data_IF_310855993888
#
_entry.id   IF_310855993888
#
_cell.length_a   1.000
_cell.length_b   1.000
_cell.length_c   1.000
_cell.angle_alpha   90.00
_cell.angle_beta   90.00
_cell.angle_gamma   90.00
#
_symmetry.space_group_name_H-M   'P 1'
#
loop_
_entity.id
_entity.type
_entity.pdbx_description
1 polymer ?
#
# COMPACT_ATOMS: atom_id res chain seq x y z
N UNK A 1 -71.73 -6.08 16.28
CA UNK A 1 -69.96 -6.81 16.17
C UNK A 1 -69.31 -6.59 15.07
N UNK A 2 -68.16 -5.77 14.77
CA UNK A 2 -67.38 -6.07 13.49
C UNK A 2 -66.25 -5.69 14.64
N UNK A 3 -65.27 -7.11 13.61
CA UNK A 3 -63.93 -7.06 14.95
C UNK A 3 -63.35 -6.42 14.09
N UNK A 4 -62.53 -5.14 14.51
CA UNK A 4 -61.01 -4.69 14.07
C UNK A 4 -60.10 -5.59 13.34
N UNK A 5 -60.02 -5.51 12.34
CA UNK A 5 -58.98 -5.91 11.54
C UNK A 5 -57.38 -5.44 10.82
N UNK A 6 -57.07 -5.14 12.32
CA UNK A 6 -56.02 -3.77 12.09
C UNK A 6 -54.61 -4.40 12.46
N UNK A 7 -54.06 -4.92 12.17
CA UNK A 7 -53.09 -5.67 12.91
C UNK A 7 -52.08 -7.04 12.21
N UNK A 8 -52.32 -7.01 10.85
CA UNK A 8 -51.34 -7.86 10.45
C UNK A 8 -50.54 -7.37 9.42
N UNK A 9 -50.29 -6.10 8.97
CA UNK A 9 -49.22 -5.39 8.34
C UNK A 9 -48.28 -5.14 8.83
N UNK A 10 -48.74 -4.56 10.04
CA UNK A 10 -47.16 -3.56 11.10
C UNK A 10 -46.46 -5.17 11.78
N UNK A 11 -46.67 -6.14 11.72
CA UNK A 11 -46.28 -7.26 12.62
C UNK A 11 -45.11 -7.44 11.48
N UNK A 12 -44.99 -7.77 10.15
CA UNK A 12 -44.36 -8.42 9.39
C UNK A 12 -43.15 -7.79 9.15
N UNK A 13 -42.34 -6.50 10.00
CA UNK A 13 -41.43 -5.65 9.61
C UNK A 13 -40.30 -6.53 10.20
N UNK A 14 -40.85 -7.18 11.33
CA UNK A 14 -39.96 -7.45 12.40
C UNK A 14 -38.55 -8.78 12.33
N UNK A 15 -38.66 -9.16 11.53
CA UNK A 15 -37.63 -10.53 11.22
C UNK A 15 -37.02 -10.29 9.80
N UNK A 16 -36.90 -9.33 9.29
CA UNK A 16 -35.57 -9.70 8.12
C UNK A 16 -34.20 -10.16 8.62
N UNK A 17 -34.65 -11.99 8.68
CA UNK A 17 -33.01 -12.30 9.20
C UNK A 17 -32.39 -11.46 8.31
N UNK A 18 -31.02 -11.14 8.78
CA UNK A 18 -29.88 -10.62 7.96
C UNK A 18 -29.55 -10.88 7.27
N UNK A 19 -29.17 -10.91 5.50
CA UNK A 19 -29.11 -11.90 4.50
C UNK A 19 -27.89 -12.30 5.07
N UNK A 20 -26.82 -13.46 5.22
CA UNK A 20 -25.58 -13.77 5.74
C UNK A 20 -24.65 -13.62 4.50
N UNK A 21 -23.92 -12.21 5.06
CA UNK A 21 -23.03 -11.36 3.76
C UNK A 21 -22.37 -12.35 2.73
N UNK A 22 -22.63 -12.16 1.77
CA UNK A 22 -22.06 -12.96 0.33
C UNK A 22 -20.18 -12.77 0.92
N UNK A 23 -20.09 -13.77 0.48
CA UNK A 23 -18.28 -14.03 0.28
C UNK A 23 -17.68 -12.85 0.02
N UNK A 24 -16.78 -12.14 0.71
CA UNK A 24 -16.04 -11.30 0.30
C UNK A 24 -16.60 -9.61 -0.18
N UNK A 25 -18.55 -9.84 0.59
CA UNK A 25 -18.61 -8.31 0.69
C UNK A 25 -18.17 -7.50 1.70
N UNK A 26 -17.23 -7.68 2.60
CA UNK A 26 -16.50 -6.50 3.19
C UNK A 26 -15.41 -6.28 2.09
N UNK A 27 -14.87 -7.14 1.30
CA UNK A 27 -13.54 -6.75 0.37
C UNK A 27 -14.18 -5.60 -0.75
N UNK A 28 -15.21 -5.93 -1.02
CA UNK A 28 -16.21 -5.40 -2.05
C UNK A 28 -16.41 -3.95 -1.63
N UNK A 29 -16.59 -3.65 -0.65
CA UNK A 29 -16.99 -1.79 0.33
C UNK A 29 -15.88 -1.57 0.87
N UNK A 30 -14.71 -2.31 1.05
CA UNK A 30 -13.98 -1.61 0.41
C UNK A 30 -12.92 -1.24 -0.19
N UNK A 31 -12.73 -2.01 -1.72
CA UNK A 31 -12.57 -1.72 -2.86
C UNK A 31 -13.64 -0.30 -3.36
N UNK A 32 -14.30 -0.56 -3.29
CA UNK A 32 -15.18 0.29 -3.63
C UNK A 32 -15.22 1.91 -2.59
N UNK A 33 -14.37 2.14 -1.20
CA UNK A 33 -14.34 3.61 -0.80
C UNK A 33 -12.76 3.87 -1.61
N UNK A 34 -11.64 3.15 -1.37
CA UNK A 34 -10.64 3.08 -2.70
C UNK A 34 -10.07 3.95 -1.57
N UNK A 35 -9.49 5.10 -1.45
CA UNK A 35 -8.41 5.71 -0.68
C UNK A 35 -8.96 6.67 0.88
N UNK A 36 -10.39 6.22 0.73
CA UNK A 36 -11.17 6.99 1.84
C UNK A 36 -11.41 5.79 2.89
N UNK A 37 -10.68 4.80 3.10
CA UNK A 37 -10.91 3.78 4.43
C UNK A 37 -9.98 4.55 5.45
N UNK A 38 -10.10 3.84 6.77
CA UNK A 38 -9.54 4.10 7.66
C UNK A 38 -7.97 3.96 8.02
N UNK A 39 -8.08 2.77 6.79
CA UNK A 39 -6.12 2.69 6.77
C UNK A 39 -6.29 2.39 5.08
N UNK A 40 -4.52 2.95 5.11
CA UNK A 40 -4.03 2.54 3.72
C UNK A 40 -3.94 1.27 3.13
N UNK A 41 -4.15 0.99 2.35
CA UNK A 41 -3.93 -0.63 1.36
C UNK A 41 -2.32 -0.25 1.09
N UNK A 42 -1.88 -1.26 1.25
CA UNK A 42 -0.22 -1.55 1.25
C UNK A 42 -0.01 -2.69 0.14
N UNK A 43 0.55 -2.60 -0.84
CA UNK A 43 1.11 -3.83 -1.62
C UNK A 43 2.95 -3.90 -1.42
N UNK A 44 2.82 -5.52 -0.69
CA UNK A 44 4.26 -5.32 -0.26
C UNK A 44 4.89 -6.88 -1.19
N UNK A 45 6.10 -6.31 -1.88
CA UNK A 45 6.34 -7.64 -2.80
C UNK A 45 7.70 -7.66 -2.86
N UNK A 46 8.91 -8.75 -2.79
CA UNK A 46 10.25 -8.44 -2.56
C UNK A 46 10.31 -9.08 -4.05
N UNK A 47 11.03 -7.83 -4.72
CA UNK A 47 10.97 -8.12 -6.36
C UNK A 47 12.51 -8.70 -6.77
N UNK A 48 13.64 -8.88 -6.06
CA UNK A 48 14.79 -9.37 -6.44
C UNK A 48 15.20 -8.88 -7.87
N UNK A 49 15.58 -7.56 -7.88
CA UNK A 49 15.86 -6.40 -9.35
C UNK A 49 14.79 -5.72 -9.71
N UNK A 50 14.33 -4.49 -9.43
CA UNK A 50 13.28 -3.71 -10.01
C UNK A 50 13.62 -3.09 -10.96
N UNK A 51 15.23 -2.72 -11.89
CA UNK A 51 14.96 -2.22 -13.09
C UNK A 51 14.86 -3.55 -14.46
N UNK A 52 14.56 -5.03 -13.87
CA UNK A 52 14.41 -5.62 -15.07
C UNK A 52 12.68 -5.92 -15.09
N UNK A 53 11.90 -5.25 -13.75
CA UNK A 53 10.52 -5.30 -13.87
C UNK A 53 9.49 -3.89 -13.97
N UNK A 54 10.03 -2.81 -14.33
CA UNK A 54 9.73 -1.89 -14.67
C UNK A 54 8.41 -1.73 -15.72
N UNK A 55 8.77 -2.05 -16.86
CA UNK A 55 7.60 -2.75 -18.00
C UNK A 55 6.65 -3.76 -17.49
N UNK A 56 6.27 -4.69 -16.72
CA UNK A 56 5.71 -5.36 -16.02
C UNK A 56 4.81 -4.81 -14.82
N UNK A 57 6.11 -3.64 -13.98
CA UNK A 57 4.99 -2.87 -12.62
C UNK A 57 4.02 -1.91 -13.56
N UNK A 58 4.70 -1.26 -14.59
CA UNK A 58 3.42 -0.27 -15.68
C UNK A 58 2.18 -0.94 -15.87
N UNK A 59 2.73 -1.95 -16.76
CA UNK A 59 1.71 -3.16 -17.08
C UNK A 59 0.46 -3.35 -15.88
N UNK A 60 1.26 -3.74 -14.79
CA UNK A 60 0.43 -3.75 -13.43
C UNK A 60 -0.23 -2.90 -13.19
N UNK A 61 -0.06 -1.28 -12.91
CA UNK A 61 -0.44 -0.38 -12.54
C UNK A 61 -1.60 -0.32 -13.19
N UNK A 62 -1.18 -0.55 -14.45
CA UNK A 62 -2.31 -0.03 -15.51
C UNK A 62 -4.17 -0.86 -15.63
N UNK A 63 -3.77 -2.45 -15.11
CA UNK A 63 -4.76 -3.36 -15.54
C UNK A 63 -5.48 -3.80 -14.32
N UNK A 64 -4.49 -3.76 -13.15
CA UNK A 64 -4.96 -4.32 -11.69
C UNK A 64 -5.63 -3.30 -11.07
N UNK A 65 -6.75 -3.33 -10.55
CA UNK A 65 -7.10 -2.40 -9.56
C UNK A 65 -6.75 -2.90 -8.26
N UNK A 66 -6.18 -3.47 -7.83
CA UNK A 66 -5.82 -3.69 -6.30
C UNK A 66 -4.12 -2.99 -6.19
N UNK A 67 -3.72 -3.22 -7.49
CA UNK A 67 -2.55 -2.17 -7.66
C UNK A 67 -2.76 -0.62 -7.55
N UNK A 68 -3.51 -0.14 -8.72
CA UNK A 68 -3.49 1.06 -8.91
C UNK A 68 -4.52 2.06 -7.65
N UNK A 69 -5.04 1.33 -7.12
CA UNK A 69 -5.73 1.75 -5.93
C UNK A 69 -5.25 1.39 -4.45
N UNK A 70 -4.02 1.17 -4.57
CA UNK A 70 -3.12 1.23 -3.53
C UNK A 70 -2.63 2.20 -3.33
N UNK A 71 -2.51 2.66 -1.88
CA UNK A 71 -1.81 4.08 -1.43
C UNK A 71 -0.35 3.66 -1.18
N UNK A 72 0.04 2.65 -1.42
CA UNK A 72 1.69 2.42 -1.47
C UNK A 72 2.04 1.25 -2.10
N UNK A 73 2.84 1.27 -2.30
CA UNK A 73 3.76 0.06 -3.06
C UNK A 73 5.27 0.16 -2.40
N UNK A 74 5.23 -1.52 -1.93
CA UNK A 74 6.38 -1.28 -1.16
C UNK A 74 7.37 -2.41 -1.76
N UNK A 75 8.58 -2.11 -2.03
CA UNK A 75 9.40 -3.35 -2.86
C UNK A 75 10.58 -3.33 -2.14
N UNK A 76 10.75 -4.68 -1.70
CA UNK A 76 12.73 -5.09 -0.82
C UNK A 76 12.89 -5.90 -2.02
N UNK A 77 14.67 -5.83 -2.12
CA UNK A 77 15.26 -6.03 -3.03
C UNK A 77 15.36 -5.88 -4.39
N UNK A 78 15.54 -4.30 -4.11
CA UNK A 78 15.27 -3.31 -5.57
C UNK A 78 16.55 -3.61 -6.45
N UNK A 79 17.72 -3.74 -5.57
CA UNK A 79 18.88 -3.34 -6.43
C UNK A 79 19.11 -2.38 -7.07
N UNK A 80 18.91 -1.27 -6.50
CA UNK A 80 18.82 -0.38 -7.26
C UNK A 80 20.29 0.57 -6.70
N UNK A 81 21.45 1.83 -7.28
CA UNK A 81 22.19 2.10 -7.08
C UNK A 81 22.08 3.63 -7.78
N UNK A 82 22.64 4.25 -7.07
CA UNK A 82 22.76 5.46 -7.31
C UNK A 82 23.47 6.19 -8.67
N UNK A 83 23.79 5.05 -9.78
CA UNK A 83 23.60 5.31 -10.94
C UNK A 83 22.69 5.28 -11.61
N UNK A 84 21.83 4.39 -11.26
CA UNK A 84 19.94 4.81 -11.82
C UNK A 84 19.35 5.87 -11.39
N UNK A 85 19.22 6.64 -12.49
CA UNK A 85 18.50 7.98 -12.37
C UNK A 85 16.48 7.59 -12.38
N UNK A 86 16.35 8.26 -11.40
CA UNK A 86 14.55 8.02 -11.11
C UNK A 86 13.62 8.36 -12.12
N UNK A 87 14.20 9.23 -13.21
CA UNK A 87 13.64 9.21 -14.44
C UNK A 87 13.15 7.79 -14.97
N UNK A 88 14.30 6.27 -14.91
CA UNK A 88 13.97 5.04 -16.08
C UNK A 88 12.75 4.02 -14.59
N UNK A 89 12.83 5.03 -13.34
CA UNK A 89 11.68 4.10 -12.87
C UNK A 89 10.46 4.51 -12.32
N UNK A 90 10.10 5.57 -13.23
CA UNK A 90 9.18 6.17 -12.85
C UNK A 90 7.45 5.92 -13.38
N UNK A 91 6.86 5.85 -12.38
CA UNK A 91 5.31 5.11 -12.38
C UNK A 91 4.45 5.95 -12.49
N UNK A 92 3.81 6.10 -13.59
CA UNK A 92 2.61 7.57 -13.38
C UNK A 92 1.80 7.25 -12.58
N UNK A 93 1.56 8.33 -11.63
CA UNK A 93 0.58 8.74 -10.50
C UNK A 93 1.28 8.57 -9.32
N UNK A 94 2.37 7.94 -9.55
CA UNK A 94 3.30 7.57 -8.45
C UNK A 94 4.56 8.26 -7.72
N UNK A 95 5.01 8.81 -6.24
CA UNK A 95 5.76 9.15 -6.49
C UNK A 95 7.12 7.83 -5.75
N UNK A 96 8.41 8.32 -5.93
CA UNK A 96 9.57 7.27 -5.74
C UNK A 96 9.95 7.78 -4.64
N UNK A 97 10.34 7.03 -3.51
CA UNK A 97 10.97 7.22 -2.60
C UNK A 97 11.80 6.08 -2.76
N UNK A 98 13.49 6.27 -2.52
CA UNK A 98 14.16 4.88 -2.58
C UNK A 98 15.06 4.91 -1.66
N UNK A 99 15.62 3.56 -0.99
CA UNK A 99 16.74 3.61 0.22
C UNK A 99 17.32 2.55 -0.31
N UNK A 100 18.86 3.14 -1.49
CA UNK A 100 19.61 2.02 -2.10
C UNK A 100 20.46 1.50 -1.04
N UNK A 101 21.14 0.14 -1.53
CA UNK A 101 22.26 0.09 -0.70
C UNK A 101 23.09 0.41 -0.66
N UNK A 102 24.21 0.90 0.14
CA UNK A 102 25.32 1.56 -0.03
C UNK A 102 26.18 0.47 -0.16
N UNK A 103 27.06 -0.45 -1.33
CA UNK A 103 27.39 -1.22 -1.45
C UNK A 103 29.41 -0.83 -0.33
N UNK A 104 29.66 0.12 -0.20
CA UNK A 104 30.77 0.46 1.00
C UNK A 104 30.93 -0.01 2.31
N UNK A 105 29.38 0.36 2.95
CA UNK A 105 29.03 0.11 4.41
C UNK A 105 28.60 -1.15 4.58
N UNK A 106 28.00 -2.28 3.21
CA UNK A 106 27.56 -3.73 3.57
C UNK A 106 28.72 -4.46 3.07
N UNK A 107 29.45 -4.12 2.38
CA UNK A 107 30.67 -4.97 1.73
C UNK A 107 30.26 -5.80 0.61
N UNK A 108 28.81 -5.63 0.06
CA UNK A 108 28.29 -6.37 -0.69
C UNK A 108 27.88 -5.31 -2.15
N UNK A 109 28.11 -6.41 -3.33
CA UNK A 109 27.99 -5.59 -4.64
C UNK A 109 26.29 -5.41 -5.50
N UNK A 110 25.56 -6.98 -5.40
CA UNK A 110 24.51 -7.02 -5.55
C UNK A 110 23.45 -7.32 -4.16
N UNK A 111 22.24 -6.89 -4.71
CA UNK A 111 21.27 -7.28 -3.54
C UNK A 111 20.92 -6.17 -2.41
N UNK A 112 19.76 -6.33 -2.05
CA UNK A 112 19.02 -5.69 -0.84
C UNK A 112 18.14 -3.96 -1.41
N UNK A 113 18.51 -3.23 -1.05
CA UNK A 113 17.80 -1.58 -1.40
C UNK A 113 15.98 -1.68 -0.94
N UNK A 114 15.70 -0.32 -0.80
CA UNK A 114 14.10 -0.93 -0.51
C UNK A 114 13.71 0.94 -1.00
N UNK A 115 12.64 0.48 -1.71
CA UNK A 115 12.02 1.46 -2.03
C UNK A 115 10.15 2.00 -1.97
N UNK A 116 9.57 2.90 -1.60
CA UNK A 116 7.90 3.33 -1.47
C UNK A 116 7.86 4.24 -3.03
N UNK A 117 6.40 3.23 -3.88
CA UNK A 117 5.79 4.69 -4.54
C UNK A 117 4.47 4.57 -4.03
N UNK A 118 4.64 5.87 -3.42
CA UNK A 118 3.19 6.64 -2.90
C UNK A 118 2.63 7.11 -4.27
N UNK A 119 1.13 6.54 -4.11
CA UNK A 119 -0.37 6.71 -4.84
C UNK A 119 -0.08 7.98 -4.88
N UNK A 120 0.01 9.60 -6.03
CA UNK A 120 -0.97 10.33 -5.80
C UNK A 120 -2.04 10.72 -5.55
N UNK A 121 -2.78 10.26 -5.88
CA UNK A 121 -4.38 10.29 -5.39
C UNK A 121 -4.01 9.99 -4.13
N UNK A 122 -3.87 9.31 -3.46
CA UNK A 122 -4.14 9.09 -1.70
C UNK A 122 -3.30 10.13 -1.11
N UNK A 123 -1.99 10.63 -1.34
CA UNK A 123 -1.24 11.64 -0.41
C UNK A 123 0.09 11.91 -1.70
N UNK A 124 0.20 13.65 -1.31
CA UNK A 124 1.02 14.28 -1.98
C UNK A 124 2.43 14.80 -1.09
N UNK A 125 1.83 14.98 0.27
CA UNK A 125 2.72 15.72 1.52
C UNK A 125 3.47 14.19 2.49
N UNK A 126 4.65 13.97 1.31
CA UNK A 126 5.41 12.48 2.03
C UNK A 126 6.37 13.28 2.28
N UNK A 127 7.33 12.41 3.55
CA UNK A 127 8.83 13.59 4.02
C UNK A 127 9.53 12.03 4.40
N UNK A 128 10.66 12.20 3.66
CA UNK A 128 11.17 10.87 4.42
C UNK A 128 12.14 11.72 5.62
N UNK A 129 11.66 10.51 6.82
CA UNK A 129 11.82 10.60 7.97
C UNK A 129 13.50 10.07 8.37
N UNK A 130 13.84 8.86 8.14
CA UNK A 130 15.11 8.40 7.98
C UNK A 130 15.22 7.26 7.12
N UNK A 131 16.84 7.11 6.38
CA UNK A 131 17.53 5.76 5.69
C UNK A 131 18.07 5.08 6.68
N UNK A 132 17.83 3.78 6.74
CA UNK A 132 19.21 2.97 7.15
C UNK A 132 19.73 1.73 6.44
N UNK A 133 21.01 1.86 6.28
CA UNK A 133 21.75 0.66 5.49
C UNK A 133 22.85 0.20 6.11
N UNK A 134 22.24 -0.68 6.79
CA UNK A 134 23.43 -1.58 7.65
C UNK A 134 23.59 -3.02 7.26
N UNK A 135 24.62 -3.56 7.94
CA UNK A 135 24.54 -5.56 7.34
C UNK A 135 23.67 -6.07 7.27
N UNK A 136 22.90 -5.85 8.76
CA UNK A 136 22.07 -6.89 9.20
C UNK A 136 20.82 -6.26 8.69
N UNK A 137 20.13 -4.67 8.27
CA UNK A 137 18.56 -4.03 8.76
C UNK A 137 19.25 -3.12 7.40
N UNK A 138 17.83 -3.26 6.31
CA UNK A 138 17.80 -2.19 5.49
C UNK A 138 16.44 -1.72 5.87
N UNK A 139 15.98 -0.24 6.03
CA UNK A 139 14.95 0.38 6.40
C UNK A 139 14.93 1.89 5.63
N UNK A 140 13.46 1.85 5.12
CA UNK A 140 13.02 3.23 4.55
C UNK A 140 12.21 3.68 5.71
N UNK A 141 12.10 4.90 6.21
CA UNK A 141 11.09 5.51 6.79
C UNK A 141 10.61 6.57 6.44
N UNK A 142 9.34 7.17 5.82
CA UNK A 142 8.79 7.45 5.35
C UNK A 142 7.35 8.56 6.06
N UNK A 143 6.65 9.61 6.03
CA UNK A 143 6.32 10.13 6.94
C UNK A 143 5.01 10.64 5.96
N UNK A 144 3.52 10.02 5.64
CA UNK A 144 2.74 10.69 4.75
C UNK A 144 1.52 11.03 5.22
N UNK A 145 0.92 12.35 5.03
CA UNK A 145 -0.07 12.60 5.31
C UNK A 145 -1.05 12.71 4.00
N UNK A 146 -2.37 12.20 3.94
CA UNK A 146 -2.71 11.48 3.26
C UNK A 146 -4.10 12.80 3.15
N UNK A 147 -5.25 13.35 1.95
CA UNK A 147 -5.80 14.02 1.64
C UNK A 147 -6.76 13.57 2.13
N UNK A 148 -7.45 12.37 2.39
CA UNK A 148 -8.78 11.67 3.30
C UNK A 148 -8.00 11.12 4.85
N UNK A 149 -8.18 11.39 6.00
CA UNK A 149 -8.03 10.62 7.07
C UNK A 149 -8.70 11.06 7.94
N UNK A 150 -9.09 10.00 8.55
CA UNK A 150 -10.05 9.47 9.52
C UNK A 150 -9.65 10.49 10.75
N UNK A 151 -10.81 11.20 11.65
CA UNK A 151 -10.25 12.17 12.60
C UNK A 151 -9.61 12.20 13.65
N UNK A 152 -8.91 10.42 14.25
CA UNK A 152 -8.18 9.97 14.93
C UNK A 152 -6.56 10.23 14.81
N UNK A 153 -6.55 10.16 12.79
CA UNK A 153 -4.57 9.90 12.71
C UNK A 153 -4.84 11.67 11.31
N UNK A 154 -3.66 11.69 12.05
CA UNK A 154 -3.49 13.22 11.58
C UNK A 154 -2.15 12.45 9.78
N UNK A 155 -1.20 11.59 10.35
CA UNK A 155 -0.51 11.28 9.10
C UNK A 155 0.06 9.86 9.34
N UNK A 156 0.57 8.78 8.44
CA UNK A 156 0.60 7.36 8.76
C UNK A 156 2.09 7.84 8.39
N UNK A 157 3.03 6.83 9.31
CA UNK A 157 4.52 6.28 9.64
C UNK A 157 4.52 5.00 8.46
N UNK A 158 5.29 5.22 7.20
CA UNK A 158 5.40 4.13 6.65
C UNK A 158 6.86 3.50 6.58
N UNK A 159 7.07 2.14 6.92
CA UNK A 159 8.43 1.38 6.94
C UNK A 159 8.34 0.75 6.10
N UNK A 160 9.73 0.51 5.21
CA UNK A 160 10.33 -0.43 4.46
C UNK A 160 11.11 -1.17 5.62
N UNK A 161 11.42 -2.36 5.61
CA UNK A 161 12.32 -3.12 6.29
C UNK A 161 12.39 -4.73 4.90
N UNK A 162 14.04 -4.57 5.11
CA UNK A 162 14.19 -5.56 4.72
C UNK A 162 15.68 -6.20 5.47
N UNK A 163 15.55 -7.64 5.99
CA UNK A 163 16.59 -8.62 6.37
C UNK A 163 17.11 -9.23 6.00
N UNK A 164 18.69 -9.35 5.45
CA UNK A 164 18.90 -10.34 4.36
C UNK A 164 19.08 -11.52 5.04
N UNK A 165 19.45 -12.36 4.84
CA UNK A 165 19.32 -13.91 5.01
C UNK A 165 20.19 -14.18 6.07
N UNK A 166 21.34 -13.35 5.75
CA UNK A 166 22.29 -13.92 6.13
C UNK A 166 22.54 -13.17 8.36
N UNK A 167 21.17 -12.74 8.23
CA UNK A 167 21.31 -12.12 9.87
C UNK A 167 20.25 -12.70 10.63
N UNK A 168 19.63 -13.62 9.94
CA UNK A 168 19.01 -14.77 10.93
C UNK A 168 19.39 -15.95 11.63
#
# INVERSE_FOLDING_TARGET
>A
MNIVVGGAAALIRRFRTRRRGKRAGVLVKLRQRGFRTALPSIHLANLHSLPNKTDELLLLTRTNKDFSNSAALCFTETWLNDAIPDGVLHLPGYQLFRADRDAESTGKSRGGGTCFYINERWCTDVTVLKKMCCSDLEALFINCKPFYSPQEFCSFILVSVYIPPQAN
#
